data_IF_001437733648
#
_entry.id   IF_001437733648
#
_cell.length_a   1.000
_cell.length_b   1.000
_cell.length_c   1.000
_cell.angle_alpha   90.00
_cell.angle_beta   90.00
_cell.angle_gamma   90.00
#
_symmetry.space_group_name_H-M   'P 1'
#
loop_
_entity.id
_entity.type
_entity.pdbx_description
1 polymer ?
#
# COMPACT_ATOMS: atom_id res chain seq x y z
N UNK A 1 -67.12 8.51 -15.69
CA UNK A 1 -65.86 8.22 -16.81
C UNK A 1 -64.60 8.96 -15.95
N UNK A 2 -64.52 10.35 -16.19
CA UNK A 2 -63.66 10.92 -16.16
C UNK A 2 -63.17 10.88 -14.19
N UNK A 3 -63.81 10.58 -13.82
CA UNK A 3 -62.89 10.39 -12.71
C UNK A 3 -62.16 9.17 -11.90
N UNK A 4 -62.84 8.20 -12.79
CA UNK A 4 -62.14 7.18 -12.57
C UNK A 4 -60.26 6.91 -13.48
N UNK A 5 -60.53 7.28 -14.50
CA UNK A 5 -59.04 8.11 -15.24
C UNK A 5 -58.21 8.79 -14.50
N UNK A 6 -58.46 9.87 -13.77
CA UNK A 6 -58.07 10.39 -12.71
C UNK A 6 -57.31 9.39 -11.54
N UNK A 7 -58.20 8.89 -11.13
CA UNK A 7 -57.81 7.87 -9.99
C UNK A 7 -56.28 7.22 -10.69
N UNK A 8 -56.49 6.51 -11.43
CA UNK A 8 -55.59 5.23 -11.96
C UNK A 8 -54.38 6.48 -12.65
N UNK A 9 -54.52 7.70 -13.16
CA UNK A 9 -53.46 8.53 -13.53
C UNK A 9 -52.52 8.82 -12.01
N UNK A 10 -53.38 8.90 -11.10
CA UNK A 10 -52.83 9.66 -9.71
C UNK A 10 -52.01 8.47 -8.94
N UNK A 11 -52.34 7.21 -8.88
CA UNK A 11 -52.35 6.05 -8.65
C UNK A 11 -50.98 5.39 -9.35
N UNK A 12 -50.93 5.66 -10.44
CA UNK A 12 -49.62 5.52 -11.43
C UNK A 12 -48.56 6.35 -11.40
N UNK A 13 -49.13 7.71 -11.06
CA UNK A 13 -48.04 8.66 -10.95
C UNK A 13 -47.03 8.78 -9.26
N UNK A 14 -47.80 8.28 -8.48
CA UNK A 14 -47.22 7.23 -7.43
C UNK A 14 -46.94 6.77 -6.92
N UNK A 15 -47.07 5.62 -7.87
CA UNK A 15 -46.40 4.65 -8.34
C UNK A 15 -44.58 4.49 -8.73
N UNK A 16 -44.59 5.25 -9.74
CA UNK A 16 -43.38 5.87 -10.82
C UNK A 16 -42.65 6.85 -10.06
N UNK A 17 -43.21 7.87 -9.04
CA UNK A 17 -42.45 8.81 -8.11
C UNK A 17 -41.93 7.94 -6.67
N UNK A 18 -42.44 6.65 -6.46
CA UNK A 18 -41.88 5.72 -5.45
C UNK A 18 -40.81 4.93 -6.10
N UNK A 19 -40.74 4.59 -7.01
CA UNK A 19 -39.95 3.81 -8.08
C UNK A 19 -38.70 4.22 -8.29
N UNK A 20 -38.72 5.65 -8.60
CA UNK A 20 -37.26 6.43 -8.82
C UNK A 20 -37.17 6.74 -7.67
N UNK A 21 -37.70 6.77 -6.55
CA UNK A 21 -36.96 7.00 -5.11
C UNK A 21 -36.18 6.11 -4.49
N UNK A 22 -37.01 4.91 -4.37
CA UNK A 22 -36.78 3.47 -4.04
C UNK A 22 -35.09 3.43 -5.13
N UNK A 23 -35.29 3.52 -6.57
CA UNK A 23 -33.74 2.90 -7.07
C UNK A 23 -32.35 4.03 -7.03
N UNK A 24 -32.92 5.52 -6.68
CA UNK A 24 -32.04 6.78 -6.10
C UNK A 24 -31.37 6.14 -4.82
N UNK A 25 -32.56 5.62 -4.25
CA UNK A 25 -31.94 5.05 -2.47
C UNK A 25 -30.88 4.05 -2.37
N UNK A 26 -30.94 3.02 -3.22
CA UNK A 26 -30.40 1.67 -3.73
C UNK A 26 -29.32 2.71 -4.38
N UNK A 27 -28.76 3.34 -5.55
CA UNK A 27 -27.59 3.98 -5.91
C UNK A 27 -26.65 4.87 -5.14
N UNK A 28 -27.80 5.49 -3.84
CA UNK A 28 -27.11 5.96 -2.90
C UNK A 28 -26.38 4.91 -1.94
N UNK A 29 -26.87 4.50 -1.53
CA UNK A 29 -26.79 3.33 -0.58
C UNK A 29 -25.20 2.56 -1.29
N UNK A 30 -25.24 1.97 -2.19
CA UNK A 30 -24.11 1.47 -2.85
C UNK A 30 -23.02 2.70 -3.39
N UNK A 31 -23.24 3.89 -3.64
CA UNK A 31 -22.27 4.69 -3.69
C UNK A 31 -21.74 4.89 -2.52
N UNK A 32 -22.38 5.03 -1.71
CA UNK A 32 -22.08 5.15 -0.16
C UNK A 32 -20.73 4.30 0.31
N UNK A 33 -21.75 2.97 0.24
CA UNK A 33 -20.92 0.87 0.58
C UNK A 33 -19.36 1.49 0.34
N UNK A 34 -19.17 1.51 -1.47
CA UNK A 34 -18.39 2.04 -2.06
C UNK A 34 -17.38 3.32 -1.30
N UNK A 35 -17.63 3.92 -1.48
CA UNK A 35 -16.61 5.19 -0.81
C UNK A 35 -15.89 4.91 0.62
N UNK A 36 -17.47 4.16 1.43
CA UNK A 36 -16.20 3.78 2.61
C UNK A 36 -15.52 2.39 2.52
N UNK A 37 -15.94 1.69 1.65
CA UNK A 37 -14.61 0.65 1.19
C UNK A 37 -13.42 1.08 0.69
N UNK A 38 -13.72 2.08 -0.55
CA UNK A 38 -12.27 2.77 -0.89
C UNK A 38 -11.71 3.60 0.04
N UNK A 39 -12.69 4.51 1.29
CA UNK A 39 -11.83 4.94 1.99
C UNK A 39 -10.79 3.88 2.92
N UNK A 40 -11.57 2.73 3.98
CA UNK A 40 -11.02 1.89 4.23
C UNK A 40 -9.45 1.86 3.81
N UNK A 41 -9.56 1.42 2.51
CA UNK A 41 -8.83 0.66 1.85
C UNK A 41 -7.35 1.52 1.24
N UNK A 42 -7.69 2.83 1.25
CA UNK A 42 -7.06 3.88 1.38
C UNK A 42 -6.29 4.15 3.16
N UNK A 43 -7.00 4.06 3.61
CA UNK A 43 -6.79 4.77 5.25
C UNK A 43 -5.98 3.95 5.77
N UNK A 44 -5.99 2.66 5.49
CA UNK A 44 -5.81 1.20 6.66
C UNK A 44 -4.76 0.60 5.94
N UNK A 45 -4.91 0.76 4.55
CA UNK A 45 -3.76 -0.21 3.33
C UNK A 45 -3.05 0.75 2.60
N UNK A 46 -3.07 0.81 1.38
CA UNK A 46 -2.52 1.50 0.31
C UNK A 46 -2.08 2.93 0.82
N UNK A 47 -2.90 3.64 1.58
CA UNK A 47 -2.06 4.73 1.90
C UNK A 47 -0.69 5.12 3.08
N UNK A 48 -1.02 3.50 3.92
CA UNK A 48 0.37 3.76 5.02
C UNK A 48 1.44 2.47 3.73
N UNK A 49 1.21 2.01 2.94
CA UNK A 49 2.22 1.06 2.28
C UNK A 49 2.69 1.83 1.42
N UNK A 50 1.71 3.08 0.68
CA UNK A 50 2.70 3.91 -0.38
C UNK A 50 3.17 4.71 0.80
N UNK A 51 3.20 5.33 1.77
CA UNK A 51 3.79 6.12 2.84
C UNK A 51 5.37 5.69 3.33
N UNK A 52 4.88 4.37 3.77
CA UNK A 52 6.13 3.46 4.09
C UNK A 52 7.18 3.00 2.82
N UNK A 53 6.50 2.73 1.62
CA UNK A 53 7.75 2.76 0.40
C UNK A 53 8.03 3.93 0.21
N UNK A 54 7.90 4.66 -0.44
CA UNK A 54 7.96 5.96 -0.38
C UNK A 54 9.25 6.35 0.22
N UNK A 55 8.82 6.53 1.72
CA UNK A 55 9.76 6.92 2.58
C UNK A 55 10.93 5.69 2.61
N UNK A 56 10.98 4.56 2.59
CA UNK A 56 11.84 3.28 2.46
C UNK A 56 13.11 3.89 1.66
N UNK A 57 12.42 4.08 -0.03
CA UNK A 57 13.57 4.60 -0.85
C UNK A 57 13.98 5.49 -0.63
N UNK A 58 13.28 7.14 -0.88
CA UNK A 58 13.81 8.19 -0.02
C UNK A 58 14.98 8.28 1.20
N UNK A 59 14.72 7.34 1.92
CA UNK A 59 15.75 6.88 2.90
C UNK A 59 16.96 6.47 2.81
N UNK A 60 16.33 5.27 1.98
CA UNK A 60 17.76 4.37 1.20
C UNK A 60 19.20 5.43 0.25
N UNK A 61 17.92 5.78 -0.72
CA UNK A 61 18.61 6.83 -1.37
C UNK A 61 19.42 7.53 -0.74
N UNK A 62 19.40 8.56 0.45
CA UNK A 62 19.67 9.85 1.65
C UNK A 62 20.62 8.73 1.87
N UNK A 63 20.72 7.08 2.55
CA UNK A 63 22.25 6.02 2.85
C UNK A 63 23.36 6.19 1.97
N UNK A 64 22.90 5.54 0.92
CA UNK A 64 23.53 5.24 -0.55
C UNK A 64 24.25 6.53 -0.49
N UNK A 65 23.88 7.78 -0.51
CA UNK A 65 24.80 8.97 -0.78
C UNK A 65 25.51 9.46 0.11
N UNK A 66 25.30 9.20 1.68
CA UNK A 66 25.78 9.81 2.36
C UNK A 66 26.62 8.91 2.62
N UNK A 67 27.34 7.33 2.56
CA UNK A 67 27.73 6.70 2.49
C UNK A 67 28.69 5.90 1.35
N UNK A 68 28.58 7.10 0.31
CA UNK A 68 28.79 6.54 -0.96
C UNK A 68 30.58 6.90 -1.14
N UNK A 69 31.79 6.47 -1.52
CA UNK A 69 33.01 6.24 -1.20
C UNK A 69 33.77 6.75 -2.07
N UNK A 70 34.57 7.89 -1.68
CA UNK A 70 35.27 8.85 -2.81
C UNK A 70 35.12 8.25 -4.00
N UNK A 71 35.24 7.90 -4.86
CA UNK A 71 35.14 6.88 -6.05
C UNK A 71 33.21 6.97 -6.65
N UNK A 72 32.83 7.53 -5.63
CA UNK A 72 31.26 7.41 -5.86
C UNK A 72 30.54 6.36 -6.15
N UNK A 73 31.08 5.18 -5.79
CA UNK A 73 30.80 3.85 -5.75
C UNK A 73 29.71 3.50 -4.25
N UNK A 74 28.66 3.01 -4.85
CA UNK A 74 27.66 2.31 -3.30
C UNK A 74 28.50 0.76 -2.74
N UNK A 75 28.56 0.95 -1.47
CA UNK A 75 29.12 -0.06 -0.97
C UNK A 75 27.88 -1.24 -0.48
N UNK A 76 27.21 -0.84 -0.52
CA UNK A 76 25.85 -1.35 -0.78
C UNK A 76 25.10 -2.03 -1.71
N UNK A 77 25.23 -1.62 -3.00
CA UNK A 77 25.30 -2.44 -3.95
C UNK A 77 25.34 -3.88 -4.05
N UNK A 78 24.80 -4.63 -5.33
CA UNK A 78 24.93 -6.26 -5.20
C UNK A 78 26.35 -6.25 -5.90
N UNK A 79 27.21 -7.24 -5.25
CA UNK A 79 28.46 -7.64 -6.27
C UNK A 79 29.31 -6.75 -5.43
N UNK A 80 29.25 -5.68 -4.92
CA UNK A 80 30.20 -4.89 -4.35
C UNK A 80 30.83 -5.40 -3.08
N UNK A 81 32.02 -5.78 -2.51
CA UNK A 81 32.10 -5.95 -1.31
C UNK A 81 32.39 -4.54 -0.54
N UNK A 82 31.76 -5.17 0.56
CA UNK A 82 31.63 -4.01 1.53
C UNK A 82 32.63 -4.09 2.74
N UNK A 83 33.28 -3.17 3.44
CA UNK A 83 34.11 -3.39 4.24
C UNK A 83 33.69 -3.86 5.70
N UNK A 84 34.22 -4.41 6.65
CA UNK A 84 33.92 -4.52 7.92
C UNK A 84 33.06 -3.25 8.55
N UNK A 85 33.75 -1.74 8.18
CA UNK A 85 33.16 -0.50 8.92
C UNK A 85 31.65 -0.15 8.07
N UNK A 86 31.65 -0.27 6.83
CA UNK A 86 30.09 0.02 5.71
C UNK A 86 29.36 -1.48 6.70
N UNK A 87 30.04 -1.95 6.52
CA UNK A 87 28.97 -3.45 7.04
C UNK A 87 28.57 -3.21 8.53
N UNK A 88 29.31 -2.33 9.42
CA UNK A 88 28.27 -2.00 10.67
C UNK A 88 28.16 -0.92 10.52
N UNK A 89 27.99 0.24 9.22
CA UNK A 89 27.12 1.19 9.30
C UNK A 89 25.87 0.49 9.15
N UNK A 90 25.72 -0.37 7.99
CA UNK A 90 24.76 -1.19 7.32
C UNK A 90 23.56 -1.89 8.48
N UNK A 91 24.32 -2.64 9.67
CA UNK A 91 23.91 -3.26 10.67
C UNK A 91 23.30 -2.06 11.48
N UNK A 92 23.68 -0.99 11.79
CA UNK A 92 23.32 0.33 12.86
C UNK A 92 21.76 0.82 11.73
N UNK A 93 21.70 1.32 10.16
CA UNK A 93 21.04 1.59 9.84
C UNK A 93 19.49 0.26 9.67
N UNK A 94 20.23 -1.12 9.56
CA UNK A 94 19.17 -1.70 9.14
C UNK A 94 18.26 -2.21 10.67
N UNK A 95 18.90 -2.54 11.66
CA UNK A 95 18.48 -2.51 12.70
C UNK A 95 17.21 -1.14 13.32
N UNK A 96 17.82 0.36 12.86
CA UNK A 96 16.95 0.94 13.78
C UNK A 96 16.07 1.77 12.85
N UNK A 97 16.06 1.50 10.86
CA UNK A 97 15.51 2.17 10.08
C UNK A 97 15.03 0.76 9.46
N UNK A 98 15.59 0.27 8.61
CA UNK A 98 15.12 -0.49 7.26
C UNK A 98 14.36 -1.41 7.79
N UNK A 99 14.77 -2.48 8.87
CA UNK A 99 14.38 -3.34 9.17
C UNK A 99 12.96 -3.34 9.86
N UNK A 100 12.96 -2.08 10.93
CA UNK A 100 12.02 -1.42 11.82
C UNK A 100 10.19 -1.10 10.04
N UNK A 101 11.16 -0.28 9.39
CA UNK A 101 10.18 0.16 8.56
C UNK A 101 9.16 -1.23 7.72
N UNK A 102 10.01 -1.92 7.05
CA UNK A 102 9.65 -3.22 6.38
C UNK A 102 8.86 -4.41 7.07
N UNK A 103 9.18 -4.30 8.26
CA UNK A 103 8.02 -4.78 9.48
C UNK A 103 6.91 -4.20 9.56
N UNK A 104 6.99 -2.93 9.62
CA UNK A 104 5.39 -1.76 9.50
C UNK A 104 4.85 -2.35 8.11
N UNK A 105 5.35 -2.47 6.77
CA UNK A 105 5.42 -2.95 5.68
C UNK A 105 3.96 -4.20 5.72
N UNK A 106 5.21 -5.17 6.57
CA UNK A 106 4.33 -6.38 6.75
C UNK A 106 3.12 -6.48 7.62
N UNK A 107 3.12 -6.25 8.05
CA UNK A 107 2.48 -5.68 9.15
C UNK A 107 0.80 -5.12 8.62
N UNK A 108 0.99 -3.81 7.87
CA UNK A 108 -0.11 -3.47 6.69
C UNK A 108 -0.73 -4.59 6.00
N UNK A 109 0.29 -5.51 5.13
CA UNK A 109 -0.18 -6.31 4.19
C UNK A 109 -1.05 -7.98 5.03
N UNK A 110 -0.35 -8.34 6.04
CA UNK A 110 -0.93 -9.50 6.91
C UNK A 110 -1.85 -9.14 7.51
N UNK A 111 -1.78 -7.74 8.03
CA UNK A 111 -3.40 -7.67 9.00
C UNK A 111 -4.77 -6.85 8.75
N UNK A 112 -4.34 -6.24 7.32
CA UNK A 112 -5.28 -6.13 5.99
C UNK A 112 -5.47 -6.12 4.78
N UNK A 113 -5.02 -7.26 4.43
CA UNK A 113 -5.46 -8.11 3.74
C UNK A 113 -6.49 -7.93 2.95
N UNK A 114 -7.49 -8.37 4.14
CA UNK A 114 -9.10 -8.08 3.69
C UNK A 114 -9.30 -6.76 2.90
N UNK A 115 -8.45 -5.86 2.76
CA UNK A 115 -8.93 -4.38 2.23
C UNK A 115 -7.75 -4.29 0.82
N UNK A 116 -7.33 -6.19 0.27
CA UNK A 116 -6.62 -5.79 -1.32
C UNK A 116 -8.25 -5.47 -2.17
N UNK A 117 -7.67 -5.12 -3.40
CA UNK A 117 -8.03 -4.90 -4.20
C UNK A 117 -8.17 -5.92 -5.48
N UNK A 118 -6.99 -7.11 -4.72
CA UNK A 118 -6.59 -8.16 -6.02
C UNK A 118 -7.58 -8.94 -5.23
N UNK A 119 -8.01 -10.28 -5.89
CA UNK A 119 -8.55 -11.39 -5.27
C UNK A 119 -7.84 -12.26 -4.54
N UNK A 120 -6.46 -12.33 -4.56
CA UNK A 120 -5.44 -13.09 -3.49
C UNK A 120 -4.39 -12.18 -3.58
N UNK A 121 -3.33 -12.47 -2.75
CA UNK A 121 -2.50 -11.80 -2.37
C UNK A 121 -1.25 -11.52 -3.96
N UNK A 122 -0.85 -10.58 -3.44
CA UNK A 122 0.16 -10.35 -5.03
C UNK A 122 1.38 -10.60 -4.79
N UNK A 123 2.37 -11.57 -5.76
CA UNK A 123 3.35 -11.88 -5.49
C UNK A 123 4.87 -11.33 -5.00
N UNK A 124 4.20 -9.77 -5.26
CA UNK A 124 5.07 -8.64 -4.87
C UNK A 124 5.59 -8.42 -3.19
N UNK A 125 3.71 -8.34 -2.66
CA UNK A 125 3.51 -8.63 -1.36
C UNK A 125 4.17 -9.91 -0.29
N UNK A 126 4.01 -10.88 -1.47
CA UNK A 126 4.65 -12.73 -0.75
C UNK A 126 6.38 -11.83 -0.70
N UNK A 127 7.18 -11.57 -1.37
CA UNK A 127 7.92 -11.46 -1.55
C UNK A 127 8.42 -10.39 -0.33
N UNK A 128 7.69 -9.44 -0.18
CA UNK A 128 8.11 -8.43 1.12
C UNK A 128 7.61 -9.24 2.28
N UNK A 129 6.81 -9.48 2.48
CA UNK A 129 6.76 -10.97 3.64
C UNK A 129 8.09 -11.91 3.56
N UNK A 130 8.77 -12.39 2.62
CA UNK A 130 9.86 -13.21 2.69
C UNK A 130 11.14 -12.35 3.15
N UNK A 131 10.97 -11.63 2.59
CA UNK A 131 12.47 -10.32 3.01
C UNK A 131 12.32 -9.97 4.16
N UNK A 132 11.13 -9.93 5.04
CA UNK A 132 11.10 -9.34 6.37
C UNK A 132 11.41 -10.82 7.27
N UNK A 133 11.08 -12.01 6.88
CA UNK A 133 10.88 -12.87 7.75
C UNK A 133 12.74 -13.33 7.48
N UNK A 134 13.52 -13.50 6.02
CA UNK A 134 14.76 -13.36 6.35
C UNK A 134 15.37 -12.73 7.55
N UNK A 135 15.43 -11.39 7.15
CA UNK A 135 15.80 -10.24 8.05
C UNK A 135 15.78 -10.51 9.81
N UNK A 136 14.56 -11.03 10.14
CA UNK A 136 14.38 -11.64 11.57
C UNK A 136 15.29 -12.51 11.86
N UNK A 137 15.70 -13.79 11.01
CA UNK A 137 16.74 -14.52 11.43
C UNK A 137 17.89 -13.70 10.99
N UNK A 138 18.38 -12.45 10.54
CA UNK A 138 19.78 -12.15 10.54
C UNK A 138 20.12 -11.22 11.68
N UNK A 139 18.75 -10.35 12.31
CA UNK A 139 19.00 -9.62 13.22
C UNK A 139 19.11 -10.66 14.69
N UNK A 140 18.30 -11.88 14.23
CA UNK A 140 18.63 -13.01 15.56
C UNK A 140 19.92 -13.01 15.53
N UNK A 141 21.04 -13.44 14.31
CA UNK A 141 22.66 -13.83 14.74
C UNK A 141 23.17 -12.55 15.19
N UNK A 142 23.03 -11.05 14.52
CA UNK A 142 23.64 -9.96 15.30
C UNK A 142 23.36 -10.13 16.43
N UNK A 143 22.23 -9.95 17.26
CA UNK A 143 22.25 -9.97 18.78
C UNK A 143 23.15 -10.85 19.27
N UNK A 144 23.32 -12.18 19.15
CA UNK A 144 23.97 -12.73 19.56
C UNK A 144 25.72 -13.07 19.37
N UNK A 145 26.27 -11.68 18.18
CA UNK A 145 27.31 -11.17 17.58
C UNK A 145 28.18 -12.09 16.67
N UNK A 146 27.22 -12.98 15.92
CA UNK A 146 27.46 -13.19 14.39
C UNK A 146 27.09 -12.55 13.27
N UNK A 147 27.97 -12.16 12.57
CA UNK A 147 28.10 -11.06 11.42
C UNK A 147 28.38 -11.37 10.21
N UNK A 148 28.54 -12.65 10.48
CA UNK A 148 29.03 -13.35 8.52
C UNK A 148 28.17 -13.09 7.60
N UNK A 149 26.73 -13.26 8.00
CA UNK A 149 25.71 -12.39 6.50
C UNK A 149 25.17 -11.21 7.36
N UNK A 150 25.08 -10.17 6.16
CA UNK A 150 25.21 -8.72 6.77
C UNK A 150 23.53 -8.87 5.60
N UNK A 151 23.29 -10.10 4.82
CA UNK A 151 21.80 -9.15 4.32
C UNK A 151 20.40 -10.29 4.80
N UNK A 152 19.84 -9.60 4.31
CA UNK A 152 18.34 -10.87 4.30
C UNK A 152 18.47 -12.09 3.04
N UNK A 153 18.11 -12.79 3.60
CA UNK A 153 18.21 -14.16 2.80
C UNK A 153 16.98 -14.22 1.63
N UNK A 154 16.40 -13.36 1.87
CA UNK A 154 15.27 -13.04 1.00
C UNK A 154 14.95 -11.98 0.13
N UNK A 155 15.53 -11.09 -1.39
CA UNK A 155 15.79 -9.91 -1.77
C UNK A 155 14.69 -9.08 -1.25
N UNK A 156 14.84 -7.59 -1.22
CA UNK A 156 13.72 -6.48 -1.15
C UNK A 156 13.21 -6.34 -2.66
N UNK A 157 12.07 -6.49 -2.55
CA UNK A 157 11.01 -6.55 -4.09
C UNK A 157 11.21 -5.18 -4.64
N UNK A 158 11.58 -3.81 -4.23
CA UNK A 158 11.97 -2.69 -4.21
C UNK A 158 11.59 -1.90 -5.69
N UNK A 159 11.41 -1.37 -6.40
CA UNK A 159 10.76 -0.77 -7.11
C UNK A 159 9.63 -1.48 -7.45
N UNK A 160 9.67 -2.15 -7.98
CA UNK A 160 7.75 -3.46 -8.09
C UNK A 160 6.96 -3.53 -6.99
N UNK A 161 7.88 -3.14 -5.72
CA UNK A 161 6.93 -2.79 -4.55
C UNK A 161 6.00 -1.26 -4.90
N UNK A 162 7.15 -0.34 -4.90
CA UNK A 162 6.74 1.12 -4.86
C UNK A 162 5.82 1.76 -5.93
N UNK A 163 6.14 0.52 -7.26
CA UNK A 163 4.99 0.91 -8.46
C UNK A 163 3.53 0.72 -8.28
N UNK A 164 3.50 -1.00 -7.68
CA UNK A 164 2.55 -1.57 -6.84
C UNK A 164 2.00 -0.53 -5.78
N UNK A 165 2.63 -0.21 -5.14
CA UNK A 165 1.64 0.92 -4.18
C UNK A 165 1.12 2.25 -4.76
N UNK A 166 2.08 2.63 -5.38
CA UNK A 166 2.03 4.01 -5.63
C UNK A 166 0.85 4.01 -6.93
N UNK A 167 0.42 3.06 -7.59
CA UNK A 167 -0.12 2.81 -8.52
C UNK A 167 -1.66 2.56 -8.38
N UNK A 168 -1.36 1.51 -6.81
CA UNK A 168 -3.16 1.33 -6.37
C UNK A 168 -3.41 2.10 -5.87
N UNK A 169 -2.52 2.81 -5.27
CA UNK A 169 -3.12 4.41 -4.19
C UNK A 169 -3.59 5.46 -4.92
N UNK A 170 -3.00 5.89 -6.43
CA UNK A 170 -3.63 6.87 -7.09
C UNK A 170 -4.88 6.33 -8.06
N UNK A 171 -5.13 4.83 -8.06
CA UNK A 171 -6.29 4.64 -8.89
C UNK A 171 -7.45 4.77 -7.59
N UNK A 172 -7.22 4.29 -6.14
CA UNK A 172 -8.00 4.20 -5.69
C UNK A 172 -8.42 5.55 -4.73
N UNK A 173 -7.88 6.50 -5.30
CA UNK A 173 -7.68 8.56 -4.94
C UNK A 173 -8.51 8.77 -6.27
N UNK A 174 -8.33 8.42 -7.23
CA UNK A 174 -8.77 8.90 -8.68
C UNK A 174 -10.32 8.29 -8.23
N UNK A 175 -10.66 6.79 -7.79
CA UNK A 175 -11.59 6.38 -7.52
C UNK A 175 -12.68 6.99 -6.48
N UNK A 176 -11.81 7.62 -5.62
CA UNK A 176 -12.79 8.46 -4.15
C UNK A 176 -13.11 10.02 -5.40
N UNK A 177 -12.60 10.13 -5.44
CA UNK A 177 -12.69 11.78 -6.11
C UNK A 177 -13.38 11.37 -7.02
N UNK A 178 -14.37 10.53 -8.37
CA UNK A 178 -15.20 10.49 -8.61
C UNK A 178 -16.40 9.70 -7.97
N UNK A 179 -16.09 9.20 -6.52
CA UNK A 179 -17.24 8.47 -6.24
C UNK A 179 -17.75 9.62 -5.31
N UNK A 180 -16.99 10.82 -5.12
CA UNK A 180 -17.43 12.49 -3.85
C UNK A 180 -17.85 13.01 -5.55
N UNK A 181 -17.71 12.75 -7.03
CA UNK A 181 -18.21 13.95 -7.66
C UNK A 181 -17.38 15.05 -7.66
N UNK A 182 -16.43 14.79 -7.26
CA UNK A 182 -15.23 15.89 -7.60
C UNK A 182 -14.68 15.51 -9.17
N UNK A 183 -14.51 16.52 -10.61
CA UNK A 183 -13.91 16.37 -11.47
C UNK A 183 -12.26 16.45 -10.78
N UNK A 184 -11.92 15.15 -11.44
CA UNK A 184 -10.34 15.21 -11.28
C UNK A 184 -9.56 16.45 -12.47
N UNK A 185 -8.82 16.96 -11.15
CA UNK A 185 -8.21 18.01 -12.50
C UNK A 185 -6.92 17.67 -12.74
N UNK A 186 -7.10 17.40 -14.64
CA UNK A 186 -5.93 16.93 -14.95
C UNK A 186 -4.65 17.90 -14.81
#
# INVERSE_FOLDING_TARGET
>A
MASVTTVIVTVALAFLGYLATYVNGLRLAQRQARLARVGQQLSEFYGPLFALTETNSRTFEAFTRAYARPDGSDPFSPGVTATEEELAQWRTWATNVFVPNVRAMRDVVVRKADLLVEEEVPQVLLRLCAHVAGYEITLARWAEGDHEESWSLAPYPGRELEDYAREAFARLKAEQSRLLGRRVSR
#
